data_IF_585302262835
#
_entry.id   IF_585302262835
#
_cell.length_a   1.000
_cell.length_b   1.000
_cell.length_c   1.000
_cell.angle_alpha   90.00
_cell.angle_beta   90.00
_cell.angle_gamma   90.00
#
_symmetry.space_group_name_H-M   'P 1'
#
loop_
_entity.id
_entity.type
_entity.pdbx_description
1 polymer ?
#
# COMPACT_ATOMS: atom_id res chain seq x y z
N UNK A 1 26.03 17.81 29.57
CA UNK A 1 25.18 16.47 30.08
C UNK A 1 24.28 17.42 29.25
N UNK A 2 23.12 18.44 29.60
CA UNK A 2 21.97 18.59 28.89
C UNK A 2 21.94 18.52 27.38
N UNK A 3 22.87 19.15 26.78
CA UNK A 3 23.08 18.83 25.30
C UNK A 3 23.27 17.63 24.51
N UNK A 4 24.09 17.15 25.46
CA UNK A 4 24.01 15.85 24.94
C UNK A 4 23.04 14.86 24.88
N UNK A 5 22.30 14.87 26.01
CA UNK A 5 20.95 14.24 26.13
C UNK A 5 19.84 14.85 25.10
N UNK A 6 19.76 16.10 25.12
CA UNK A 6 18.54 16.08 23.65
C UNK A 6 19.32 16.05 22.41
N UNK A 7 20.36 15.94 22.34
CA UNK A 7 20.92 15.37 20.85
C UNK A 7 20.64 13.85 20.62
N UNK A 8 20.53 12.85 21.99
CA UNK A 8 20.28 11.28 22.08
C UNK A 8 19.22 11.49 21.62
N UNK A 9 18.36 12.47 22.63
CA UNK A 9 17.10 12.05 22.17
C UNK A 9 16.61 12.26 20.85
N UNK A 10 16.94 13.38 19.75
CA UNK A 10 16.52 13.46 18.27
C UNK A 10 16.97 11.92 17.89
N UNK A 11 18.22 11.73 17.97
CA UNK A 11 18.74 10.64 17.21
C UNK A 11 17.70 9.62 17.55
N UNK A 12 17.12 8.99 18.79
CA UNK A 12 16.63 8.26 18.97
C UNK A 12 15.38 8.08 18.01
N UNK A 13 14.47 9.31 18.55
CA UNK A 13 13.17 9.55 17.60
C UNK A 13 13.27 9.45 15.92
N UNK A 14 14.61 9.97 15.51
CA UNK A 14 14.93 9.72 14.02
C UNK A 14 14.93 8.19 13.79
N UNK A 15 15.63 7.74 14.35
CA UNK A 15 15.76 5.94 14.33
C UNK A 15 14.14 5.14 14.81
N UNK A 16 13.26 5.76 15.56
CA UNK A 16 12.35 5.22 15.78
C UNK A 16 11.35 5.45 14.71
N UNK A 17 11.31 6.81 14.26
CA UNK A 17 10.24 7.63 13.45
C UNK A 17 10.92 6.98 11.95
N UNK A 18 11.15 5.90 11.68
CA UNK A 18 10.99 5.34 10.37
C UNK A 18 9.38 4.84 10.18
N UNK A 19 8.67 5.93 10.36
CA UNK A 19 7.29 5.80 9.36
C UNK A 19 7.55 5.15 7.79
N UNK A 20 7.10 3.75 8.25
CA UNK A 20 6.83 3.09 6.86
C UNK A 20 5.81 3.82 6.07
N UNK A 21 7.03 4.67 5.50
CA UNK A 21 5.55 4.91 4.20
C UNK A 21 5.01 3.94 3.32
N UNK A 22 3.86 3.59 3.58
CA UNK A 22 3.22 2.42 3.27
C UNK A 22 3.06 3.11 1.90
N UNK A 23 3.86 2.84 0.47
CA UNK A 23 3.88 2.59 -0.70
C UNK A 23 2.57 2.13 -0.35
N UNK A 24 1.47 2.16 -0.26
CA UNK A 24 0.15 2.29 0.31
C UNK A 24 -0.45 2.29 -1.49
N UNK A 25 -0.92 1.17 -1.92
CA UNK A 25 -1.65 0.83 -3.17
C UNK A 25 -2.81 1.94 -3.12
N UNK A 26 -2.63 2.84 -3.46
CA UNK A 26 -4.35 3.94 -3.53
C UNK A 26 -5.29 2.77 -3.92
N UNK A 27 -6.10 2.50 -2.78
CA UNK A 27 -7.41 2.07 -3.15
C UNK A 27 -8.40 3.06 -4.31
N UNK A 28 -7.73 1.98 -5.41
CA UNK A 28 -8.98 2.85 -6.42
C UNK A 28 -9.46 1.88 -7.16
N UNK A 29 -11.12 1.65 -7.20
CA UNK A 29 -12.07 0.95 -7.71
C UNK A 29 -11.63 0.50 -9.23
N UNK A 30 -11.57 1.92 -9.81
CA UNK A 30 -10.72 2.21 -11.65
C UNK A 30 -9.94 1.24 -11.81
N UNK A 31 -8.84 1.35 -11.03
CA UNK A 31 -7.78 -0.30 -11.48
C UNK A 31 -8.31 -1.67 -11.74
N UNK A 32 -9.40 -1.71 -11.23
CA UNK A 32 -10.26 -3.16 -11.61
C UNK A 32 -11.04 -2.92 -12.64
N UNK A 33 -11.18 -1.62 -13.58
CA UNK A 33 -11.57 -1.76 -14.89
C UNK A 33 -10.85 -2.59 -15.90
N UNK A 34 -9.88 -3.40 -15.70
CA UNK A 34 -9.09 -4.92 -16.86
C UNK A 34 -10.42 -5.64 -16.12
N UNK A 35 -10.90 -6.35 -14.96
CA UNK A 35 -11.70 -7.01 -14.69
C UNK A 35 -13.05 -6.96 -14.47
N UNK A 36 -13.37 -5.84 -15.60
CA UNK A 36 -15.04 -5.59 -15.73
C UNK A 36 -15.78 -6.90 -16.41
N UNK A 37 -15.28 -7.50 -17.75
CA UNK A 37 -16.06 -8.58 -18.24
C UNK A 37 -15.78 -10.10 -17.34
N UNK A 38 -14.95 -10.05 -16.50
CA UNK A 38 -14.91 -11.28 -15.60
C UNK A 38 -15.75 -10.91 -13.74
N UNK A 39 -15.97 -9.89 -13.61
CA UNK A 39 -17.34 -9.36 -12.39
C UNK A 39 -18.91 -9.45 -13.39
N UNK A 40 -18.85 -8.55 -14.45
CA UNK A 40 -20.10 -9.08 -14.83
C UNK A 40 -20.92 -10.17 -15.97
N UNK A 41 -19.86 -10.93 -16.48
CA UNK A 41 -19.89 -12.00 -17.05
C UNK A 41 -19.63 -13.33 -16.69
N UNK A 42 -18.85 -13.20 -15.48
CA UNK A 42 -18.16 -14.39 -14.87
C UNK A 42 -17.62 -14.95 -15.63
N UNK A 43 -16.79 -14.32 -16.60
CA UNK A 43 -15.80 -14.98 -17.49
C UNK A 43 -14.13 -14.82 -17.16
N UNK A 44 -13.85 -16.17 -17.36
CA UNK A 44 -12.36 -16.13 -17.28
C UNK A 44 -11.39 -14.81 -17.04
N UNK A 45 -10.72 -14.42 -15.67
CA UNK A 45 -9.57 -13.32 -15.53
C UNK A 45 -9.05 -12.92 -16.69
N UNK A 46 -8.69 -12.17 -17.20
CA UNK A 46 -7.09 -11.94 -17.97
C UNK A 46 -6.13 -11.72 -16.83
N UNK A 47 -4.86 -11.96 -17.66
CA UNK A 47 -3.46 -11.84 -16.34
C UNK A 47 -3.55 -10.65 -16.11
N UNK A 48 -3.98 -8.97 -16.94
CA UNK A 48 -3.87 -7.78 -16.14
C UNK A 48 -4.84 -7.52 -15.02
N UNK A 49 -6.16 -8.00 -15.61
CA UNK A 49 -6.78 -8.46 -14.27
C UNK A 49 -6.55 -8.94 -13.09
N UNK A 50 -5.57 -9.72 -12.89
CA UNK A 50 -5.54 -10.48 -11.88
C UNK A 50 -4.27 -9.87 -11.20
N UNK A 51 -3.02 -9.37 -12.38
CA UNK A 51 -2.02 -8.70 -11.31
C UNK A 51 -2.65 -7.36 -10.96
N UNK A 52 -3.53 -6.56 -11.20
CA UNK A 52 -4.50 -5.40 -10.40
C UNK A 52 -5.19 -6.06 -9.38
N UNK A 53 -6.18 -6.92 -9.24
CA UNK A 53 -6.44 -7.25 -8.12
C UNK A 53 -5.53 -7.58 -7.01
N UNK A 54 -4.22 -8.27 -7.31
CA UNK A 54 -2.89 -8.98 -6.16
C UNK A 54 -2.54 -7.53 -5.54
N UNK A 55 -2.42 -6.36 -6.72
CA UNK A 55 -2.24 -5.11 -6.27
C UNK A 55 -2.88 -4.68 -4.90
N UNK A 56 -4.50 -4.75 -5.20
CA UNK A 56 -5.48 -4.20 -4.79
C UNK A 56 -5.71 -4.81 -3.32
N UNK A 57 -5.31 -5.91 -2.93
CA UNK A 57 -5.73 -6.54 -1.96
C UNK A 57 -6.00 -6.56 -0.73
N UNK A 58 -5.27 -5.77 -0.14
CA UNK A 58 -4.99 -4.94 1.11
C UNK A 58 -6.75 -4.18 1.47
N UNK A 59 -6.73 -3.45 0.27
CA UNK A 59 -8.26 -2.53 -0.03
C UNK A 59 -9.27 -3.44 -0.19
N UNK A 60 -9.40 -4.80 -0.56
CA UNK A 60 -10.35 -5.67 -0.58
C UNK A 60 -10.56 -6.11 0.63
N UNK A 61 -12.71 -5.92 0.86
CA UNK A 61 -13.16 -6.52 2.33
C UNK A 61 -12.48 -7.98 2.71
#
# INVERSE_FOLDING_TARGET
>A
MKMSYVAFCVVLVLLLGETQVSTGITCNPLELSACASAITSASAPSAACCSKLREQRPCLC
#
